data_IF_684806938797
#
_entry.id   IF_684806938797
#
_cell.length_a   1.000
_cell.length_b   1.000
_cell.length_c   1.000
_cell.angle_alpha   90.00
_cell.angle_beta   90.00
_cell.angle_gamma   90.00
#
_symmetry.space_group_name_H-M   'P 1'
#
loop_
_entity.id
_entity.type
_entity.pdbx_description
1 polymer ?
#
# COMPACT_ATOMS: atom_id res chain seq x y z
N UNK A 1 13.29 -2.45 -5.10
CA UNK A 1 13.07 -4.00 -5.14
C UNK A 1 12.12 -4.78 -3.72
N UNK A 2 12.07 -3.64 -2.75
CA UNK A 2 11.92 -4.12 -1.32
C UNK A 2 10.74 -4.49 -1.02
N UNK A 3 9.62 -4.94 -1.65
CA UNK A 3 7.86 -4.76 -0.93
C UNK A 3 7.93 -6.44 -1.17
N UNK A 4 9.17 -7.41 -1.86
CA UNK A 4 8.44 -8.59 -2.54
C UNK A 4 8.56 -9.95 -1.30
N UNK A 5 9.58 -9.53 -0.25
CA UNK A 5 9.88 -10.58 0.84
C UNK A 5 9.03 -9.87 1.68
N UNK A 6 9.07 -8.90 2.65
CA UNK A 6 8.49 -8.62 4.04
C UNK A 6 6.84 -7.70 3.46
N UNK A 7 6.29 -7.96 1.95
CA UNK A 7 5.01 -6.92 2.08
C UNK A 7 5.09 -5.46 2.50
N UNK A 8 4.46 -4.50 2.37
CA UNK A 8 4.25 -3.16 2.78
C UNK A 8 2.65 -2.94 3.47
N UNK A 9 3.14 -1.96 4.15
CA UNK A 9 1.45 -1.08 4.57
C UNK A 9 1.52 -0.13 4.51
N UNK A 10 0.06 0.52 5.33
CA UNK A 10 0.07 1.68 4.60
C UNK A 10 0.73 2.71 5.02
N UNK A 11 1.53 2.59 6.05
CA UNK A 11 2.67 3.64 7.02
C UNK A 11 3.88 3.80 5.60
N UNK A 12 4.67 2.85 5.34
CA UNK A 12 5.55 2.26 4.42
C UNK A 12 4.79 3.10 2.81
N UNK A 13 3.91 3.19 2.52
CA UNK A 13 3.13 4.00 1.47
C UNK A 13 3.01 4.95 1.55
N UNK A 14 2.33 5.78 2.72
CA UNK A 14 1.96 7.22 3.24
C UNK A 14 3.89 7.47 3.37
N UNK A 15 4.41 7.20 3.67
CA UNK A 15 6.10 7.75 3.73
C UNK A 15 6.30 7.91 2.24
N UNK A 16 6.63 6.90 1.27
CA UNK A 16 7.01 6.94 -0.24
C UNK A 16 6.38 7.98 -0.50
N UNK A 17 5.06 7.62 -1.25
CA UNK A 17 4.39 8.77 -1.63
C UNK A 17 4.33 10.12 -1.10
N UNK A 18 4.61 10.28 0.24
CA UNK A 18 3.89 11.70 0.89
C UNK A 18 5.04 12.25 1.79
N UNK A 19 6.22 11.82 1.52
CA UNK A 19 7.69 12.30 2.34
C UNK A 19 7.47 13.25 3.41
N UNK A 20 6.94 14.55 2.85
CA UNK A 20 6.87 15.55 3.27
C UNK A 20 5.74 16.03 4.70
N UNK A 21 4.68 14.79 4.72
CA UNK A 21 3.36 14.92 5.35
C UNK A 21 3.56 14.82 6.96
N UNK A 22 4.67 14.02 7.49
CA UNK A 22 5.37 13.99 8.90
C UNK A 22 5.01 15.55 9.58
N UNK A 23 5.17 16.47 9.16
CA UNK A 23 5.38 17.48 9.67
C UNK A 23 3.65 18.28 10.18
N UNK A 24 2.80 17.75 9.96
CA UNK A 24 1.19 17.68 10.19
C UNK A 24 0.25 16.70 10.72
N UNK A 25 -0.15 16.44 11.84
CA UNK A 25 -0.84 15.81 12.36
C UNK A 25 -2.20 15.13 11.18
N UNK A 26 -2.69 16.79 10.72
CA UNK A 26 -3.77 16.79 10.08
C UNK A 26 -3.29 16.17 8.94
N UNK A 27 -2.38 16.49 8.06
CA UNK A 27 -2.11 15.88 7.13
C UNK A 27 -2.20 14.14 6.82
N UNK A 28 -0.78 13.98 8.36
CA UNK A 28 -0.64 12.49 7.86
C UNK A 28 -2.06 11.71 8.58
N UNK A 29 -3.05 12.28 9.03
CA UNK A 29 -4.34 11.35 9.25
C UNK A 29 -4.78 11.69 7.46
N UNK A 30 -5.07 12.75 7.14
CA UNK A 30 -5.86 12.50 5.67
C UNK A 30 -4.87 11.66 5.03
N UNK A 31 -3.61 11.64 4.49
CA UNK A 31 -2.94 10.81 3.40
C UNK A 31 -3.22 8.90 4.18
N UNK A 32 -3.13 8.92 5.78
CA UNK A 32 -3.02 7.48 5.87
C UNK A 32 -4.87 7.19 5.70
N UNK A 33 -5.59 7.37 5.81
CA UNK A 33 -7.43 7.58 5.17
C UNK A 33 -7.05 7.58 3.72
N UNK A 34 -6.35 8.16 2.90
CA UNK A 34 -6.24 7.97 1.42
C UNK A 34 -5.54 6.86 1.16
N UNK A 35 -4.41 6.00 1.56
CA UNK A 35 -3.89 5.08 1.50
C UNK A 35 -4.48 3.58 2.07
N UNK A 36 -5.28 4.37 2.95
CA UNK A 36 -5.97 3.00 3.25
C UNK A 36 -7.11 2.52 2.44
N UNK A 37 -7.75 3.88 1.66
CA UNK A 37 -8.92 3.73 0.73
C UNK A 37 -8.27 3.02 -0.61
N UNK A 38 -7.13 3.39 -1.15
CA UNK A 38 -6.68 2.79 -2.30
C UNK A 38 -6.27 1.24 -2.08
N UNK A 39 -5.93 0.61 -0.91
CA UNK A 39 -5.63 -0.50 -0.67
C UNK A 39 -6.69 -1.01 -0.57
N UNK A 40 -7.98 -0.72 -0.35
CA UNK A 40 -9.07 -1.35 -0.01
C UNK A 40 -9.71 -1.65 -1.87
N UNK A 41 -9.45 -0.90 -2.70
CA UNK A 41 -9.76 -0.61 -3.76
C UNK A 41 -8.68 -1.88 -4.55
N UNK A 42 -7.46 -2.09 -4.66
CA UNK A 42 -6.84 -2.79 -4.62
C UNK A 42 -7.47 -4.35 -4.34
N UNK A 43 -6.89 -4.46 -2.76
CA UNK A 43 -7.72 -5.51 -2.37
C UNK A 43 -9.11 -6.43 -2.93
N UNK A 44 -10.18 -5.18 -3.35
CA UNK A 44 -11.18 -5.85 -3.89
C UNK A 44 -10.98 -6.38 -5.39
N UNK A 45 -10.17 -5.53 -6.22
CA UNK A 45 -9.93 -5.83 -7.52
C UNK A 45 -8.94 -7.43 -7.56
N UNK A 46 -8.53 -8.05 -6.32
CA UNK A 46 -7.79 -9.16 -6.14
C UNK A 46 -5.94 -8.59 -6.72
N UNK A 47 -5.42 -7.58 -6.48
CA UNK A 47 -4.16 -7.33 -7.04
C UNK A 47 -2.95 -7.17 -5.68
N UNK A 48 -3.59 -7.31 -4.68
CA UNK A 48 -3.06 -7.21 -3.19
C UNK A 48 -4.22 -8.36 -2.61
N UNK A 49 -3.31 -8.94 -1.60
CA UNK A 49 -4.00 -9.91 -0.28
C UNK A 49 -3.07 -9.07 1.23
N UNK A 50 -3.85 -8.77 2.30
CA UNK A 50 -3.67 -8.20 3.50
C UNK A 50 -3.37 -9.97 4.61
N UNK A 51 -2.10 -10.05 4.53
CA UNK A 51 -1.73 -10.98 5.65
C UNK A 51 -2.36 -10.97 6.80
N UNK A 52 -3.21 -12.43 6.87
CA UNK A 52 -3.30 -12.47 8.74
C UNK A 52 -2.59 -12.42 9.83
N UNK A 53 -3.06 -11.56 10.88
CA UNK A 53 -2.52 -10.98 11.96
C UNK A 53 -1.59 -9.98 11.12
N UNK A 54 -1.29 -9.14 10.82
CA UNK A 54 -0.23 -8.21 10.25
C UNK A 54 -1.44 -7.15 9.17
N UNK A 55 -0.52 -5.71 9.71
CA UNK A 55 -1.04 -4.81 8.78
C UNK A 55 -0.61 -5.03 7.73
N UNK A 56 0.24 -5.26 7.19
CA UNK A 56 0.88 -6.34 5.73
C UNK A 56 -0.08 -6.65 4.73
N UNK A 57 0.50 -6.08 3.54
CA UNK A 57 -0.29 -6.36 2.16
C UNK A 57 0.69 -6.79 1.27
N UNK A 58 0.65 -7.85 0.68
CA UNK A 58 1.52 -8.43 -0.41
C UNK A 58 0.57 -8.56 -2.11
N UNK A 59 1.63 -8.51 -2.93
CA UNK A 59 0.93 -8.45 -4.42
C UNK A 59 0.37 -10.06 -4.35
N UNK A 60 -0.58 -10.08 -5.16
CA UNK A 60 -0.97 -11.04 -5.93
C UNK A 60 -0.40 -11.29 -6.56
N UNK A 61 -0.39 -12.59 -7.53
CA UNK A 61 0.13 -12.88 -9.04
C UNK A 61 -0.30 -12.39 -10.49
N UNK A 62 -1.98 -11.93 -10.41
CA UNK A 62 -2.38 -10.73 -10.78
C UNK A 62 -1.74 -9.35 -10.50
N UNK A 63 -1.63 -8.83 -9.67
CA UNK A 63 -0.81 -7.78 -9.74
C UNK A 63 0.51 -8.07 -9.94
N UNK A 64 1.48 -9.01 -9.91
CA UNK A 64 2.77 -9.05 -10.27
C UNK A 64 2.37 -8.85 -11.93
N UNK A 65 1.46 -9.24 -12.50
CA UNK A 65 1.51 -9.45 -13.68
C UNK A 65 0.82 -8.42 -14.54
N UNK A 66 -0.26 -7.37 -14.06
CA UNK A 66 -0.35 -5.88 -14.29
C UNK A 66 0.71 -4.91 -13.91
N UNK A 67 1.39 -4.93 -13.25
CA UNK A 67 2.72 -4.37 -12.84
C UNK A 67 3.70 -4.44 -13.66
N UNK A 68 3.73 -5.81 -14.11
CA UNK A 68 4.73 -6.04 -14.99
C UNK A 68 4.24 -5.76 -16.76
N UNK A 69 2.95 -5.21 -17.02
CA UNK A 69 2.42 -5.08 -18.20
C UNK A 69 2.64 -3.27 -18.37
N UNK A 70 2.84 -2.73 -16.66
CA UNK A 70 2.42 -1.08 -17.05
C UNK A 70 4.16 -0.92 -16.69
N UNK A 71 5.00 -1.46 -16.51
CA UNK A 71 6.25 -0.88 -16.44
C UNK A 71 7.46 -1.05 -17.90
#
# INVERSE_FOLDING_TARGET
GDFTTGGFCNRDLARQLYPTADNDPAERRRIASEVSYWLRILRAHGLIHKSPGQRRYHMTTKGREITTALS
#
